data_IF_432656451317
#
_entry.id   IF_432656451317
#
_cell.length_a   1.000
_cell.length_b   1.000
_cell.length_c   1.000
_cell.angle_alpha   90.00
_cell.angle_beta   90.00
_cell.angle_gamma   90.00
#
_symmetry.space_group_name_H-M   'P 1'
#
loop_
_entity.id
_entity.type
_entity.pdbx_description
1 polymer ?
#
# COMPACT_ATOMS: atom_id res chain seq x y z
N UNK A 1 -19.38 -8.62 20.59
CA UNK A 1 -18.28 -8.16 20.65
C UNK A 1 -17.56 -7.16 19.43
N UNK A 2 -18.15 -6.00 19.62
CA UNK A 2 -17.33 -5.13 18.40
C UNK A 2 -15.59 -5.04 18.70
N UNK A 3 -15.27 -5.90 17.97
CA UNK A 3 -13.58 -5.99 17.56
C UNK A 3 -12.98 -4.41 16.82
N UNK A 4 -12.62 -3.62 17.40
CA UNK A 4 -12.01 -2.56 17.29
C UNK A 4 -11.65 -2.59 15.41
N UNK A 5 -11.39 -1.88 14.57
CA UNK A 5 -10.55 -1.69 13.66
C UNK A 5 -9.29 -2.09 13.69
N UNK A 6 -7.97 -2.90 13.13
CA UNK A 6 -6.68 -2.82 13.86
C UNK A 6 -6.17 -1.31 13.26
N UNK A 7 -5.15 -0.32 14.03
CA UNK A 7 -4.51 0.31 13.43
C UNK A 7 -3.57 0.67 12.03
N UNK A 8 -3.18 1.39 11.98
CA UNK A 8 -2.60 1.19 10.72
C UNK A 8 -1.47 2.54 10.57
N UNK A 9 -0.06 1.71 9.99
CA UNK A 9 0.54 3.00 10.08
C UNK A 9 1.35 3.12 8.90
N UNK A 10 1.37 3.83 8.01
CA UNK A 10 2.02 4.32 6.53
C UNK A 10 3.33 4.93 6.72
N UNK A 11 4.11 4.19 6.51
CA UNK A 11 5.53 4.32 6.48
C UNK A 11 6.35 4.86 5.49
N UNK A 12 6.73 5.67 4.94
CA UNK A 12 6.77 6.82 3.83
C UNK A 12 5.32 7.52 3.68
N UNK A 13 4.64 8.08 4.33
CA UNK A 13 3.31 8.17 4.35
C UNK A 13 2.88 9.79 3.64
N UNK A 14 3.86 10.57 3.62
CA UNK A 14 4.42 11.70 3.19
C UNK A 14 3.89 12.10 1.31
N UNK A 15 4.30 10.94 1.19
CA UNK A 15 4.32 10.39 -0.66
C UNK A 15 3.25 10.68 -1.16
N UNK A 16 2.81 10.82 -2.38
CA UNK A 16 1.34 10.49 -3.18
C UNK A 16 0.38 9.92 -2.74
N UNK A 17 0.90 8.29 -2.93
CA UNK A 17 0.76 6.78 -2.50
C UNK A 17 0.09 6.76 -1.23
N UNK A 18 1.12 6.88 -0.21
CA UNK A 18 0.95 7.13 1.15
C UNK A 18 -0.02 7.98 1.82
N UNK A 19 -0.02 9.10 1.14
CA UNK A 19 -0.94 10.02 1.65
C UNK A 19 -2.35 9.60 1.36
N UNK A 20 -2.24 8.94 -0.06
CA UNK A 20 -3.52 8.71 -0.27
C UNK A 20 -4.49 7.62 0.02
N UNK A 21 -4.02 6.70 0.41
CA UNK A 21 -4.31 5.13 0.80
C UNK A 21 -4.60 5.98 2.63
N UNK A 22 -3.45 6.50 3.83
CA UNK A 22 -4.00 7.05 4.73
C UNK A 22 -5.20 7.87 4.57
N UNK A 23 -5.52 9.05 3.86
CA UNK A 23 -6.75 9.30 3.67
C UNK A 23 -7.92 8.52 3.34
N UNK A 24 -8.29 7.33 2.92
CA UNK A 24 -9.22 6.78 2.78
C UNK A 24 -9.29 5.86 3.50
N UNK A 25 -8.59 5.51 4.12
CA UNK A 25 -8.50 4.28 5.42
C UNK A 25 -8.25 5.41 6.65
N UNK A 26 -8.46 6.53 7.08
CA UNK A 26 -9.06 7.32 8.34
C UNK A 26 -10.66 7.71 7.69
N UNK A 27 -11.03 7.98 6.61
CA UNK A 27 -11.92 8.34 6.20
C UNK A 27 -13.13 7.10 6.42
N UNK A 28 -12.29 6.05 6.09
CA UNK A 28 -13.34 4.55 6.87
C UNK A 28 -13.43 4.20 8.20
N UNK A 29 -12.72 5.07 9.08
CA UNK A 29 -12.61 4.89 10.31
C UNK A 29 -11.37 3.72 11.04
N UNK A 30 -10.39 3.71 10.28
CA UNK A 30 -9.00 3.39 10.64
C UNK A 30 -8.24 3.93 11.55
N UNK A 31 -7.78 4.23 12.47
CA UNK A 31 -6.89 4.88 13.34
C UNK A 31 -5.33 4.59 12.50
N UNK A 32 -5.56 5.72 12.02
CA UNK A 32 -4.04 5.83 10.87
C UNK A 32 -2.56 6.68 11.45
N UNK A 33 -1.88 6.46 11.19
CA UNK A 33 -0.55 7.49 11.97
C UNK A 33 0.29 7.10 10.27
N UNK A 34 0.64 8.52 9.95
CA UNK A 34 1.52 9.02 8.93
C UNK A 34 2.87 8.72 9.51
N UNK A 35 3.81 7.63 8.96
CA UNK A 35 4.92 7.94 9.11
C UNK A 35 6.24 8.24 8.14
N UNK A 36 7.66 9.46 8.58
CA UNK A 36 8.44 9.74 7.57
C UNK A 36 9.71 10.00 8.47
N UNK A 37 10.67 9.49 7.52
CA UNK A 37 12.04 9.68 8.13
C UNK A 37 12.41 10.94 9.16
N UNK A 38 11.07 12.09 8.84
CA UNK A 38 11.78 13.36 9.34
C UNK A 38 10.11 13.50 10.06
N UNK A 39 10.07 13.67 11.39
CA UNK A 39 8.80 13.74 12.10
C UNK A 39 7.99 14.51 12.18
N UNK A 40 9.11 15.70 11.99
CA UNK A 40 8.58 16.98 11.65
C UNK A 40 7.42 17.42 10.12
N UNK A 41 7.77 16.62 9.24
CA UNK A 41 7.46 16.15 7.98
C UNK A 41 6.25 15.83 7.59
N UNK A 42 6.23 14.54 8.55
CA UNK A 42 4.97 13.87 9.03
C UNK A 42 3.74 14.78 9.57
N UNK A 43 4.10 15.23 10.81
CA UNK A 43 3.41 16.51 11.58
C UNK A 43 2.42 17.12 10.67
N UNK A 44 3.55 18.20 9.72
CA UNK A 44 3.13 19.27 8.67
C UNK A 44 2.06 18.45 7.61
N UNK A 45 2.25 17.45 7.45
CA UNK A 45 1.64 16.96 6.37
C UNK A 45 0.14 16.60 6.94
N UNK A 46 0.32 15.65 8.15
CA UNK A 46 -1.09 15.40 8.80
C UNK A 46 -1.98 16.80 8.81
N UNK A 47 -1.18 17.72 9.67
CA UNK A 47 -2.10 19.07 9.93
C UNK A 47 -2.40 19.61 9.08
N UNK A 48 -1.90 19.47 7.85
CA UNK A 48 -2.63 19.84 6.78
C UNK A 48 -3.95 18.77 5.83
N UNK A 49 -3.98 18.19 6.20
CA UNK A 49 -4.77 16.85 5.47
C UNK A 49 -5.57 16.89 6.52
N UNK A 50 -6.03 16.83 8.22
CA UNK A 50 -6.92 17.03 8.75
C UNK A 50 -7.75 18.73 9.05
N UNK A 51 -6.76 19.81 8.24
CA UNK A 51 -7.62 20.72 8.14
C UNK A 51 -8.42 20.85 6.94
N UNK A 52 -7.88 20.11 6.02
CA UNK A 52 -8.59 20.11 4.12
C UNK A 52 -10.16 19.21 4.43
N UNK A 53 -10.08 18.85 5.45
CA UNK A 53 -10.67 17.42 5.34
C UNK A 53 -11.40 17.42 6.75
N UNK A 54 -12.63 17.30 6.95
CA UNK A 54 -13.05 17.22 8.23
C UNK A 54 -13.80 15.97 8.80
N UNK A 55 -13.78 14.66 8.16
CA UNK A 55 -14.00 13.82 7.88
C UNK A 55 -12.98 12.70 8.48
N UNK A 56 -11.76 13.14 8.70
CA UNK A 56 -10.33 12.28 8.97
C UNK A 56 -10.12 13.08 9.81
N UNK A 57 -9.24 11.86 10.69
CA UNK A 57 -8.50 12.01 11.91
C UNK A 57 -7.08 11.08 11.85
N UNK A 58 -5.54 12.09 11.19
CA UNK A 58 -4.45 11.17 11.10
C UNK A 58 -3.90 11.90 12.08
N UNK A 59 -2.81 10.79 12.48
CA UNK A 59 -1.84 10.99 13.14
C UNK A 59 -0.17 11.02 12.95
N UNK A 60 0.53 11.38 13.16
CA UNK A 60 2.15 11.46 12.69
C UNK A 60 2.92 11.22 14.15
N UNK A 61 3.97 10.37 13.00
CA UNK A 61 5.38 10.06 14.06
C UNK A 61 6.43 10.11 13.48
N UNK A 62 7.88 9.71 13.61
CA UNK A 62 8.80 9.20 12.53
C UNK A 62 8.54 7.62 12.08
N UNK A 63 9.02 7.09 11.04
CA UNK A 63 9.04 5.65 10.87
C UNK A 63 8.88 4.76 11.83
N UNK A 64 9.75 4.45 12.85
CA UNK A 64 9.70 3.64 13.79
C UNK A 64 8.37 3.73 15.09
N UNK A 65 8.30 5.28 15.55
CA UNK A 65 7.20 5.22 16.25
C UNK A 65 5.96 4.65 15.65
N UNK A 66 5.35 5.23 14.13
CA UNK A 66 4.73 4.65 13.41
C UNK A 66 3.94 3.37 13.50
N UNK A 67 5.71 2.36 12.60
CA UNK A 67 5.48 1.33 12.87
C UNK A 67 5.35 0.42 13.80
N UNK A 68 6.06 1.22 15.19
CA UNK A 68 5.90 0.36 16.54
C UNK A 68 4.68 0.54 17.29
N UNK A 69 3.63 1.74 16.48
CA UNK A 69 2.44 1.44 17.47
C UNK A 69 1.33 1.41 16.76
N UNK A 70 1.21 0.55 15.49
CA UNK A 70 0.46 0.31 14.56
C UNK A 70 0.08 -1.77 14.42
N UNK A 71 -0.84 -2.29 13.79
CA UNK A 71 -1.17 -4.19 14.03
C UNK A 71 -0.67 -4.67 12.39
N UNK A 72 -0.79 -3.29 11.92
CA UNK A 72 -0.84 -3.11 10.08
C UNK A 72 0.09 -2.18 9.73
N UNK A 73 1.73 -2.61 9.12
CA UNK A 73 2.00 -1.56 8.49
C UNK A 73 2.15 -1.68 6.75
N UNK A 74 2.04 -0.06 6.54
CA UNK A 74 2.21 -0.15 4.70
C UNK A 74 3.18 0.63 4.07
N UNK A 75 3.96 0.02 3.73
CA UNK A 75 5.13 0.31 2.85
C UNK A 75 5.16 1.35 1.89
N UNK A 76 5.33 2.20 1.72
CA UNK A 76 4.96 3.06 0.60
C UNK A 76 6.01 4.46 0.38
N UNK A 77 7.40 3.84 0.62
CA UNK A 77 8.72 4.37 0.51
C UNK A 77 8.88 4.24 -1.76
N UNK A 78 9.81 4.92 -1.92
CA UNK A 78 10.48 4.56 -3.60
C UNK A 78 11.31 3.10 -2.96
N UNK A 79 11.14 2.64 -4.46
CA UNK A 79 11.90 1.44 -4.34
C UNK A 79 13.47 1.21 -3.48
N UNK A 80 14.29 2.38 -4.42
CA UNK A 80 15.67 2.91 -3.67
C UNK A 80 15.49 2.95 -2.35
N UNK A 81 14.68 3.01 -1.97
CA UNK A 81 14.47 3.30 -0.08
C UNK A 81 14.27 2.32 0.79
N UNK A 82 13.56 1.58 -0.11
CA UNK A 82 12.61 0.13 0.46
C UNK A 82 13.49 -0.87 1.53
N UNK A 83 14.72 -1.38 1.18
CA UNK A 83 15.50 -2.29 1.94
C UNK A 83 16.02 -1.28 3.00
N UNK A 84 16.48 -0.33 2.82
CA UNK A 84 17.11 0.58 3.90
C UNK A 84 16.21 1.11 5.24
N UNK A 85 14.44 1.55 4.26
CA UNK A 85 13.63 1.39 5.59
C UNK A 85 13.03 0.62 6.17
N UNK A 86 13.22 -0.46 5.38
CA UNK A 86 12.52 -2.07 5.71
C UNK A 86 13.74 -2.39 7.17
N UNK A 87 14.73 -2.45 6.55
CA UNK A 87 15.84 -2.61 7.78
C UNK A 87 15.97 -2.10 9.35
N UNK A 88 15.21 -0.32 8.85
CA UNK A 88 15.28 0.87 9.68
C UNK A 88 14.39 0.37 11.25
N UNK A 89 12.90 -0.37 10.00
CA UNK A 89 11.70 -0.64 11.31
C UNK A 89 11.79 -1.93 11.87
N UNK A 90 12.33 -2.93 11.02
CA UNK A 90 12.26 -4.43 11.05
C UNK A 90 11.80 -4.76 12.91
N UNK A 91 12.95 -4.36 13.84
CA UNK A 91 12.90 -4.81 15.35
C UNK A 91 11.55 -3.95 15.85
N UNK A 92 10.47 -3.37 15.16
CA UNK A 92 9.05 -2.71 15.70
C UNK A 92 8.12 -3.88 14.80
N UNK A 93 8.61 -4.84 13.70
CA UNK A 93 7.51 -5.61 12.95
C UNK A 93 7.27 -6.87 13.27
N UNK A 94 8.02 -7.47 14.27
CA UNK A 94 7.78 -8.39 14.84
C UNK A 94 6.15 -9.45 15.14
N UNK A 95 5.95 -10.42 14.39
CA UNK A 95 4.39 -11.09 14.92
C UNK A 95 3.22 -9.83 13.83
N UNK A 96 3.34 -9.14 13.11
CA UNK A 96 2.76 -7.96 12.58
C UNK A 96 2.58 -8.21 10.89
N UNK A 97 1.51 -7.47 10.47
CA UNK A 97 1.97 -7.48 9.16
C UNK A 97 2.30 -6.43 8.56
N UNK A 98 3.05 -6.86 7.06
CA UNK A 98 3.64 -5.34 6.52
C UNK A 98 3.26 -5.81 5.22
N UNK A 99 2.42 -4.56 4.71
CA UNK A 99 1.87 -4.42 3.42
C UNK A 99 2.89 -3.50 2.25
N UNK A 100 3.56 -4.35 1.61
CA UNK A 100 4.31 -3.65 0.71
C UNK A 100 3.80 -3.08 -0.29
N UNK A 101 3.67 -1.99 -0.90
CA UNK A 101 3.26 -1.42 -2.12
C UNK A 101 4.31 -1.24 -2.96
N UNK A 102 5.54 -1.25 -2.71
CA UNK A 102 6.71 -0.96 -3.57
C UNK A 102 6.71 -1.50 -4.94
N UNK A 103 6.75 -0.64 -5.88
CA UNK A 103 7.44 -1.40 -6.88
C UNK A 103 8.82 -1.11 -7.92
N UNK A 104 9.82 -1.56 -8.89
CA UNK A 104 11.13 -1.44 -8.68
C UNK A 104 11.31 -0.84 -10.08
N UNK A 105 10.89 0.19 -9.87
CA UNK A 105 10.52 1.33 -11.11
C UNK A 105 11.97 2.25 -10.87
N UNK A 106 12.70 2.17 -11.73
CA UNK A 106 14.40 2.83 -12.15
C UNK A 106 13.84 3.62 -13.00
N UNK A 107 14.25 5.12 -13.07
CA UNK A 107 14.07 6.09 -13.71
C UNK A 107 15.23 5.91 -14.69
N UNK A 108 15.44 6.60 -15.94
CA UNK A 108 14.58 7.82 -16.48
C UNK A 108 13.09 6.20 -17.15
N UNK A 109 13.38 4.70 -17.41
CA UNK A 109 12.65 4.19 -17.86
C UNK A 109 11.69 3.26 -16.92
N UNK A 110 10.93 4.22 -16.41
CA UNK A 110 10.07 3.80 -15.91
C UNK A 110 8.66 2.56 -16.55
N UNK A 111 8.04 2.81 -18.00
CA UNK A 111 7.58 2.24 -18.66
C UNK A 111 8.24 1.13 -19.28
N UNK A 112 9.49 0.61 -18.37
CA UNK A 112 9.76 -0.58 -18.61
C UNK A 112 9.98 -1.55 -17.45
N UNK A 113 9.48 -3.10 -17.45
CA UNK A 113 9.96 -3.74 -16.40
C UNK A 113 10.75 -3.82 -16.13
N UNK A 114 11.53 -3.61 -14.90
CA UNK A 114 12.96 -3.86 -14.44
C UNK A 114 12.79 -4.56 -13.36
N UNK A 115 12.55 -6.24 -13.08
CA UNK A 115 12.76 -6.83 -12.44
C UNK A 115 14.13 -6.62 -11.26
N UNK A 116 14.22 -7.01 -10.44
CA UNK A 116 15.52 -6.77 -9.37
C UNK A 116 15.81 -8.11 -9.65
N UNK A 117 17.09 -8.66 -8.69
CA UNK A 117 17.78 -9.80 -8.85
C UNK A 117 17.16 -11.02 -8.18
N UNK A 118 16.50 -10.67 -7.12
CA UNK A 118 15.47 -11.35 -6.77
C UNK A 118 14.24 -11.76 -7.59
N UNK A 119 13.66 -11.45 -8.19
CA UNK A 119 12.58 -11.67 -9.32
C UNK A 119 11.72 -10.38 -8.43
N UNK A 120 10.93 -10.26 -7.21
CA UNK A 120 10.40 -9.50 -6.47
C UNK A 120 10.84 -8.99 -5.73
N UNK A 121 10.38 -7.43 -5.87
CA UNK A 121 10.61 -6.28 -4.54
C UNK A 121 10.41 -6.37 -3.59
N UNK A 122 8.76 -7.39 -3.19
CA UNK A 122 8.66 -7.77 -2.16
C UNK A 122 8.66 -8.76 -1.45
N UNK A 123 9.30 -10.13 -2.24
CA UNK A 123 10.20 -11.12 -1.84
C UNK A 123 11.18 -10.93 -1.16
N UNK A 124 11.80 -9.88 -1.68
CA UNK A 124 13.34 -10.05 -1.07
C UNK A 124 12.88 -9.02 0.19
N UNK A 125 12.05 -8.15 0.33
CA UNK A 125 11.42 -7.79 1.77
C UNK A 125 11.31 -9.30 3.00
N UNK A 126 10.28 -10.21 2.49
CA UNK A 126 10.54 -11.54 3.19
C UNK A 126 11.56 -11.67 3.88
N UNK A 127 12.39 -12.06 2.49
CA UNK A 127 13.63 -12.72 3.01
C UNK A 127 14.32 -11.89 3.92
N UNK A 128 14.17 -10.40 4.06
CA UNK A 128 15.03 -9.50 5.02
C UNK A 128 14.45 -9.69 6.30
N UNK A 129 13.05 -10.00 6.59
CA UNK A 129 12.45 -10.20 7.57
C UNK A 129 12.67 -11.30 8.50
N UNK A 130 12.61 -12.42 7.93
CA UNK A 130 12.39 -13.65 8.13
C UNK A 130 10.67 -13.93 8.44
N UNK A 131 10.75 -15.54 8.98
CA UNK A 131 8.98 -15.50 8.77
C UNK A 131 8.27 -14.74 10.36
N UNK A 132 8.74 -14.31 10.96
CA UNK A 132 8.13 -13.77 12.05
C UNK A 132 7.32 -12.50 11.39
N UNK A 133 7.47 -11.76 10.37
CA UNK A 133 7.15 -11.03 9.87
C UNK A 133 5.75 -11.70 8.48
N UNK A 134 4.62 -11.18 8.71
CA UNK A 134 3.50 -11.37 7.46
C UNK A 134 3.72 -10.28 6.56
N UNK A 135 4.26 -10.56 5.62
CA UNK A 135 4.71 -9.45 4.22
C UNK A 135 3.31 -9.87 3.08
N UNK A 136 2.73 -8.80 2.43
CA UNK A 136 2.26 -8.81 1.79
C UNK A 136 2.44 -7.89 0.84
N UNK A 137 2.09 -8.38 -0.65
CA UNK A 137 1.98 -7.55 -1.33
C UNK A 137 0.74 -6.60 -1.80
N UNK A 138 0.39 -5.70 -1.90
CA UNK A 138 -0.91 -4.96 -2.60
C UNK A 138 -0.86 -3.50 -3.21
N UNK A 139 -1.56 -2.59 -3.95
CA UNK A 139 -1.74 -1.66 -4.23
C UNK A 139 -0.81 -1.32 -5.65
N UNK A 140 0.39 -1.94 -5.87
CA UNK A 140 1.30 -2.01 -6.99
C UNK A 140 0.51 -1.11 -8.41
N UNK A 141 -0.23 -1.98 -8.67
CA UNK A 141 -0.97 -1.58 -9.98
C UNK A 141 -2.29 -0.66 -9.72
N UNK A 142 -2.45 0.64 -8.53
CA UNK A 142 -2.98 1.56 -8.18
C UNK A 142 -2.24 2.84 -8.91
N UNK A 143 -3.08 3.85 -9.24
CA UNK A 143 -2.84 5.37 -9.85
C UNK A 143 -2.79 5.78 -8.06
N UNK A 144 -1.51 6.24 -7.86
CA UNK A 144 -2.04 7.08 -6.73
C UNK A 144 -2.55 8.49 -6.70
N UNK A 145 -2.47 9.49 -7.80
CA UNK A 145 -3.36 10.32 -8.43
C UNK A 145 -4.62 10.33 -8.19
N UNK A 146 -5.18 9.09 -7.92
CA UNK A 146 -6.92 8.50 -8.22
C UNK A 146 -7.00 8.35 -6.34
N UNK A 147 -6.27 7.98 -5.59
CA UNK A 147 -6.23 8.02 -4.37
C UNK A 147 -6.63 9.07 -3.40
N UNK A 148 -5.78 10.07 -3.82
CA UNK A 148 -6.07 11.50 -2.90
C UNK A 148 -7.30 12.40 -2.94
N UNK A 149 -8.55 11.98 -4.15
CA UNK A 149 -9.66 12.25 -4.12
C UNK A 149 -10.35 11.20 -3.75
N UNK A 150 -10.89 11.61 -2.38
CA UNK A 150 -12.22 10.97 -1.38
C UNK A 150 -13.40 10.77 -2.27
N UNK A 151 -13.36 11.64 -3.47
CA UNK A 151 -14.75 11.08 -4.26
C UNK A 151 -14.51 10.61 -5.47
N UNK A 152 -13.61 9.86 -5.84
CA UNK A 152 -13.23 9.51 -6.89
C UNK A 152 -13.27 7.65 -6.97
N UNK A 153 -14.20 7.10 -7.09
CA UNK A 153 -14.87 6.01 -7.33
C UNK A 153 -13.51 5.62 -8.09
N UNK A 154 -12.57 4.33 -7.66
CA UNK A 154 -11.25 3.55 -8.35
C UNK A 154 -12.21 2.13 -8.91
N UNK A 155 -12.20 2.56 -10.60
CA UNK A 155 -12.84 1.10 -10.50
C UNK A 155 -11.71 0.18 -11.30
N UNK A 156 -10.84 -0.45 -9.91
CA UNK A 156 -9.46 -1.23 -10.24
C UNK A 156 -9.59 -2.51 -9.57
N UNK A 157 -9.09 -3.24 -9.54
CA UNK A 157 -9.10 -4.82 -8.74
C UNK A 157 -7.57 -4.85 -7.98
N UNK A 158 -7.15 -4.99 -7.33
CA UNK A 158 -6.13 -5.01 -6.42
C UNK A 158 -5.45 -6.61 -5.94
N UNK A 159 -4.70 -6.82 -6.96
CA UNK A 159 -3.99 -7.61 -6.58
C UNK A 159 -3.82 -8.02 -5.03
N UNK A 160 -3.72 -8.84 -4.70
CA UNK A 160 -3.21 -9.04 -3.03
C UNK A 160 -2.71 -10.57 -2.83
N UNK A 161 -1.28 -10.62 -2.76
CA UNK A 161 -0.22 -11.84 -2.92
C UNK A 161 0.19 -11.66 -1.16
N UNK A 162 0.41 -13.27 -0.92
CA UNK A 162 1.05 -13.11 0.51
C UNK A 162 1.14 -14.77 0.66
N UNK A 163 2.20 -15.18 1.92
CA UNK A 163 2.07 -16.61 2.17
C UNK A 163 1.39 -16.77 3.10
N UNK A 164 1.11 -16.22 3.95
CA UNK A 164 -0.22 -15.77 5.46
C UNK A 164 -1.45 -15.65 4.68
N UNK A 165 -2.14 -16.79 4.62
CA UNK A 165 -4.09 -16.43 4.18
C UNK A 165 -5.05 -15.30 5.56
N UNK A 166 -4.27 -15.30 6.39
CA UNK A 166 -5.30 -14.45 6.99
C UNK A 166 -4.71 -13.15 6.91
N UNK A 167 -3.26 -12.45 7.00
CA UNK A 167 -2.82 -11.44 6.26
C UNK A 167 -3.01 -11.14 4.95
N UNK A 168 -3.44 -12.42 4.32
CA UNK A 168 -4.04 -11.24 2.73
C UNK A 168 -5.76 -10.92 3.16
N UNK A 169 -6.23 -11.78 3.85
CA UNK A 169 -7.41 -11.11 4.47
C UNK A 169 -8.07 -9.81 4.57
N UNK A 170 -7.13 -9.64 5.77
CA UNK A 170 -7.01 -7.86 6.54
C UNK A 170 -6.14 -7.25 5.64
N UNK A 171 -5.39 -7.88 4.38
CA UNK A 171 -4.84 -6.81 3.48
C UNK A 171 -5.92 -6.32 2.35
N UNK A 172 -7.06 -7.22 1.93
CA UNK A 172 -8.23 -7.22 1.35
C UNK A 172 -9.27 -6.37 1.97
N UNK A 173 -9.37 -6.87 3.27
CA UNK A 173 -10.42 -5.43 4.18
C UNK A 173 -9.90 -3.89 4.29
N UNK A 174 -8.36 -3.65 4.12
CA UNK A 174 -7.86 -2.25 3.91
C UNK A 174 -8.03 -2.30 2.78
N UNK A 175 -8.42 -3.06 1.27
CA UNK A 175 -8.28 -2.82 0.45
C UNK A 175 -10.12 -2.05 -0.13
N UNK A 176 -10.97 -2.91 0.29
CA UNK A 176 -11.97 -2.71 0.45
C UNK A 176 -12.22 -1.35 1.40
N UNK A 177 -11.79 -0.99 1.94
CA UNK A 177 -11.89 -0.07 2.91
C UNK A 177 -11.25 1.50 2.00
N UNK A 178 -10.12 1.30 1.07
CA UNK A 178 -9.49 2.12 0.35
C UNK A 178 -10.27 2.37 -0.75
N UNK A 179 -11.92 1.59 -1.07
CA UNK A 179 -13.13 2.26 -2.30
C UNK A 179 -12.33 1.40 -3.14
N UNK A 180 -11.62 0.03 -3.74
CA UNK A 180 -11.69 -0.39 -4.52
C UNK A 180 -11.80 -2.43 -3.91
N UNK A 181 -11.54 -3.23 -5.27
CA UNK A 181 -11.66 -4.60 -5.08
C UNK A 181 -10.42 -5.53 -4.36
N UNK A 182 -10.40 -5.93 -3.71
CA UNK A 182 -9.35 -7.09 -3.45
C UNK A 182 -9.79 -8.27 -4.07
N UNK A 183 -8.26 -8.71 -4.73
CA UNK A 183 -8.77 -9.63 -5.19
C UNK A 183 -7.64 -10.58 -4.97
N UNK A 184 -7.23 -11.40 -4.63
CA UNK A 184 -6.43 -12.84 -3.71
C UNK A 184 -5.49 -13.65 -4.97
N UNK A 185 -4.61 -12.57 -5.14
CA UNK A 185 -3.29 -13.02 -6.25
C UNK A 185 -2.55 -14.36 -5.77
N UNK A 186 -2.49 -15.65 -4.61
CA UNK A 186 -1.93 -16.03 -4.33
C UNK A 186 -0.75 -15.97 -3.00
N UNK A 187 0.23 -16.55 -3.58
CA UNK A 187 1.27 -16.28 -2.76
C UNK A 187 2.28 -15.18 -3.21
N UNK A 188 2.86 -15.39 -1.67
CA UNK A 188 3.72 -13.55 -2.45
C UNK A 188 4.88 -13.84 -3.18
N UNK A 189 5.12 -14.53 -3.71
CA UNK A 189 5.70 -15.21 -5.36
C UNK A 189 5.21 -14.35 -6.01
N UNK A 190 3.91 -14.49 -6.34
CA UNK A 190 3.47 -14.04 -7.29
C UNK A 190 3.21 -12.45 -7.72
N UNK A 191 3.87 -11.65 -6.44
CA UNK A 191 4.01 -10.02 -6.13
C UNK A 191 4.73 -9.29 -7.43
N UNK A 192 5.54 -10.09 -8.28
CA UNK A 192 6.43 -9.97 -9.32
C UNK A 192 5.36 -9.62 -10.36
N UNK A 193 4.16 -10.29 -10.39
CA UNK A 193 3.15 -9.95 -11.30
C UNK A 193 2.33 -8.35 -11.91
N UNK A 194 1.85 -7.97 -9.81
CA UNK A 194 1.87 -6.59 -10.14
C UNK A 194 2.29 -5.49 -9.99
N UNK A 195 3.90 -5.93 -9.55
CA UNK A 195 5.22 -5.14 -9.82
C UNK A 195 5.36 -4.48 -11.36
N UNK A 196 5.81 -5.96 -12.06
CA UNK A 196 5.92 -5.83 -13.65
C UNK A 196 4.87 -5.05 -13.91
N UNK A 197 3.36 -4.98 -14.05
CA UNK A 197 2.60 -4.62 -14.60
C UNK A 197 2.59 -2.93 -14.61
N UNK A 198 2.45 -2.28 -13.39
CA UNK A 198 2.98 -1.15 -13.10
C UNK A 198 3.39 -0.20 -14.40
N UNK A 199 4.69 -0.97 -14.58
CA UNK A 199 5.48 -0.15 -15.88
C UNK A 199 4.66 -0.40 -17.15
N UNK A 200 4.13 -1.50 -17.32
CA UNK A 200 2.95 -1.31 -18.36
C UNK A 200 1.79 -0.86 -18.63
N UNK A 201 1.06 -0.54 -17.20
CA UNK A 201 0.25 0.50 -16.97
C UNK A 201 0.49 1.71 -17.12
N UNK A 202 2.38 2.12 -16.81
CA UNK A 202 3.18 3.84 -17.10
C UNK A 202 3.15 4.16 -18.49
N UNK A 203 3.24 2.97 -19.35
CA UNK A 203 3.30 3.15 -20.59
C UNK A 203 1.61 3.19 -20.89
N UNK A 204 0.71 2.37 -20.93
CA UNK A 204 -0.78 2.42 -21.45
C UNK A 204 -0.91 4.40 -20.79
N UNK A 205 -0.30 4.72 -19.89
CA UNK A 205 -1.20 6.11 -19.25
C UNK A 205 -0.46 7.09 -20.67
N UNK A 206 0.71 7.03 -20.69
CA UNK A 206 1.00 7.79 -21.38
C UNK A 206 1.07 7.25 -23.29
N UNK A 207 0.67 6.45 -23.23
CA UNK A 207 0.27 6.26 -25.07
C UNK A 207 -0.93 7.01 -25.01
N UNK A 208 -2.11 6.41 -24.37
CA UNK A 208 -3.32 6.72 -24.34
C UNK A 208 -3.78 8.02 -23.95
N UNK A 209 -3.00 8.54 -23.23
CA UNK A 209 -2.89 10.47 -22.81
C UNK A 209 -3.83 9.92 -20.97
N UNK A 210 -4.24 9.14 -20.05
CA UNK A 210 -5.18 8.72 -19.76
C UNK A 210 -4.45 8.76 -17.75
N UNK A 211 -5.20 9.13 -17.42
CA UNK A 211 -4.53 9.75 -15.88
C UNK A 211 -4.09 8.18 -14.74
N UNK A 212 -4.71 7.27 -14.99
CA UNK A 212 -4.45 6.10 -14.05
C UNK A 212 -5.00 4.80 -14.70
N UNK A 213 -4.58 3.89 -15.56
CA UNK A 213 -4.76 2.78 -15.72
C UNK A 213 -4.42 1.84 -14.63
N UNK A 214 -5.92 0.83 -14.64
CA UNK A 214 -6.01 0.12 -13.95
C UNK A 214 -6.49 -1.11 -14.61
N UNK A 215 -6.62 -2.42 -13.74
CA UNK A 215 -7.06 -3.78 -14.64
C UNK A 215 -8.68 -3.97 -13.34
N UNK A 216 -9.14 -4.49 -14.22
CA UNK A 216 -10.46 -5.22 -13.98
C UNK A 216 -9.98 -7.21 -14.10
N UNK A 217 -10.20 -7.86 -12.86
CA UNK A 217 -10.25 -9.27 -13.50
C UNK A 217 -11.91 -9.73 -14.13
N UNK A 218 -12.23 -10.25 -15.00
CA UNK A 218 -13.18 -11.08 -15.67
C UNK A 218 -13.84 -11.58 -15.06
N UNK A 219 -14.63 -12.36 -14.93
CA UNK A 219 -15.37 -13.32 -14.40
C UNK A 219 -15.81 -13.45 -12.74
N UNK A 220 -15.54 -12.22 -12.11
CA UNK A 220 -15.58 -12.40 -10.64
C UNK A 220 -16.80 -11.45 -10.76
N UNK A 221 -17.76 -11.34 -10.29
CA UNK A 221 -18.81 -11.03 -9.84
C UNK A 221 -19.22 -9.81 -9.50
N UNK A 222 -18.79 -8.75 -9.23
CA UNK A 222 -19.12 -7.34 -8.21
C UNK A 222 -19.75 -8.30 -6.83
N UNK A 223 -19.43 -7.59 -5.82
CA UNK A 223 -19.82 -7.79 -4.59
C UNK A 223 -21.14 -7.50 -3.89
N UNK A 224 -22.07 -6.87 -5.18
CA UNK A 224 -22.99 -6.22 -5.18
C UNK A 224 -24.17 -7.23 -5.67
N UNK A 225 -23.88 -8.11 -6.37
CA UNK A 225 -24.11 -9.68 -7.15
C UNK A 225 -24.50 -10.16 -6.57
N UNK A 226 -24.05 -10.58 -5.35
CA UNK A 226 -24.23 -12.33 -4.67
C UNK A 226 -25.12 -11.52 -3.34
N UNK A 227 -26.48 -11.96 -3.60
CA UNK A 227 -27.07 -11.92 -2.97
C UNK A 227 -27.69 -13.38 -2.57
#
# INVERSE_FOLDING_TARGET
MHTSLPSVAVVGGTGEQGRGLALRWSAAGYDVTIGSRASARASAEVEKLNRLHSNISLSSDDNKGAAGGADIIVLTVPFKFQQSTVEDIAACLDGKILVDVTVPLVPPRVARVQLPEAGSAVVNVQRILGDNVRVVSAFQNVSAHHLNDLNQKIKCDVLVCGDDAEAREETIKLVTAAGMRGVHGGPLVNSVVAEALTSVLIGINRRYKIPGAGIIITGLSDASEIE
#
